data_IF_448851630310
#
_entry.id   IF_448851630310
#
_cell.length_a   1.000
_cell.length_b   1.000
_cell.length_c   1.000
_cell.angle_alpha   90.00
_cell.angle_beta   90.00
_cell.angle_gamma   90.00
#
_symmetry.space_group_name_H-M   'P 1'
#
loop_
_entity.id
_entity.type
_entity.pdbx_description
1 polymer ?
#
# COMPACT_ATOMS: atom_id res chain seq x y z
N UNK A 1 -14.94 -2.09 8.11
CA UNK A 1 -13.22 -2.95 8.59
C UNK A 1 -14.15 -4.10 10.00
N UNK A 2 -13.38 -5.11 9.85
CA UNK A 2 -13.30 -6.09 11.13
C UNK A 2 -12.41 -5.22 12.56
N UNK A 3 -13.32 -6.17 13.48
CA UNK A 3 -12.98 -5.69 15.39
C UNK A 3 -11.25 -5.02 15.70
N UNK A 4 -10.70 -6.11 14.72
CA UNK A 4 -9.54 -6.34 15.39
C UNK A 4 -8.64 -5.91 13.72
N UNK A 5 -8.78 -5.57 12.22
CA UNK A 5 -8.14 -5.40 11.38
C UNK A 5 -7.12 -4.47 11.69
N UNK A 6 -7.12 -3.32 12.64
CA UNK A 6 -6.04 -2.48 12.49
C UNK A 6 -5.13 -3.11 13.49
N UNK A 7 -5.28 -4.16 13.90
CA UNK A 7 -4.23 -5.16 14.43
C UNK A 7 -3.48 -6.17 13.23
N UNK A 8 -4.27 -6.43 12.20
CA UNK A 8 -3.89 -7.22 11.69
C UNK A 8 -3.29 -6.04 10.69
N UNK A 9 -3.32 -5.09 10.18
CA UNK A 9 -2.47 -4.40 9.62
C UNK A 9 -1.26 -3.96 10.00
N UNK A 10 -0.91 -3.06 11.61
CA UNK A 10 -0.06 -3.15 11.97
C UNK A 10 0.62 -4.66 12.01
N UNK A 11 0.53 -5.96 12.29
CA UNK A 11 1.34 -6.69 12.31
C UNK A 11 2.07 -6.73 10.54
N UNK A 12 1.06 -6.88 9.66
CA UNK A 12 1.30 -7.43 7.94
C UNK A 12 2.21 -5.91 7.81
N UNK A 13 2.21 -4.75 8.06
CA UNK A 13 3.35 -3.56 7.97
C UNK A 13 4.67 -3.58 8.69
N UNK A 14 4.39 -4.10 10.33
CA UNK A 14 5.63 -4.88 10.86
C UNK A 14 6.41 -5.89 10.57
N UNK A 15 5.62 -6.97 10.30
CA UNK A 15 6.59 -8.05 9.09
C UNK A 15 7.20 -7.40 7.88
N UNK A 16 6.38 -6.58 7.14
CA UNK A 16 7.07 -6.53 5.39
C UNK A 16 8.04 -5.78 6.15
N UNK A 17 8.05 -4.48 6.85
CA UNK A 17 9.57 -3.28 7.35
C UNK A 17 10.71 -4.43 7.61
N UNK A 18 10.35 -5.12 8.14
CA UNK A 18 11.15 -6.52 8.61
C UNK A 18 12.30 -6.85 7.75
N UNK A 19 11.72 -7.39 6.23
CA UNK A 19 11.95 -7.91 5.23
C UNK A 19 12.32 -7.39 3.66
N UNK A 20 11.27 -6.28 3.87
CA UNK A 20 11.48 -5.48 2.96
C UNK A 20 12.64 -4.97 1.65
N UNK A 21 13.36 -4.64 2.23
CA UNK A 21 14.90 -4.49 1.68
C UNK A 21 15.93 -5.73 1.17
N UNK A 22 15.19 -6.77 1.78
CA UNK A 22 15.68 -8.05 1.12
C UNK A 22 14.88 -7.93 -0.62
N UNK A 23 14.31 -7.66 -1.00
CA UNK A 23 13.51 -7.69 -1.99
C UNK A 23 13.73 -6.90 -2.84
N UNK A 24 14.73 -6.02 -2.90
CA UNK A 24 15.80 -5.25 -3.71
C UNK A 24 17.03 -5.53 -4.00
N UNK A 25 17.13 -7.05 -2.88
CA UNK A 25 19.02 -7.73 -3.69
C UNK A 25 18.68 -8.89 -3.74
N UNK A 26 17.21 -9.26 -4.46
CA UNK A 26 17.55 -10.58 -5.17
C UNK A 26 17.32 -10.18 -6.69
N UNK A 27 17.45 -11.53 -7.69
CA UNK A 27 18.44 -11.27 -8.96
C UNK A 27 17.37 -11.14 -10.02
N UNK A 28 15.95 -12.42 -9.55
CA UNK A 28 15.03 -12.52 -10.74
C UNK A 28 13.94 -12.60 -10.01
N UNK A 29 12.73 -11.96 -10.58
CA UNK A 29 11.91 -11.97 -9.76
C UNK A 29 10.78 -13.06 -9.18
N UNK A 30 11.50 -14.51 -9.93
CA UNK A 30 11.10 -15.68 -9.26
C UNK A 30 11.35 -15.59 -7.94
N UNK A 31 12.75 -15.39 -7.59
CA UNK A 31 12.84 -15.19 -6.29
C UNK A 31 12.41 -13.94 -5.25
N UNK A 32 11.59 -13.10 -5.93
CA UNK A 32 11.25 -11.14 -4.98
C UNK A 32 9.55 -12.11 -5.17
N UNK A 33 9.28 -12.90 -5.83
CA UNK A 33 7.90 -13.92 -6.03
C UNK A 33 8.10 -14.86 -4.43
N UNK A 34 8.71 -15.40 -4.43
CA UNK A 34 9.06 -16.69 -3.59
C UNK A 34 9.25 -15.74 -1.85
N UNK A 35 9.87 -14.94 -1.98
CA UNK A 35 10.28 -13.98 -0.65
C UNK A 35 9.05 -13.07 -0.27
N UNK A 36 7.97 -12.93 -1.21
CA UNK A 36 6.63 -12.23 -1.37
C UNK A 36 5.84 -13.32 -0.75
N UNK A 37 5.85 -14.70 -0.45
CA UNK A 37 4.79 -15.43 -0.61
C UNK A 37 5.06 -15.77 1.03
N UNK A 38 6.58 -16.45 1.13
CA UNK A 38 7.47 -16.13 2.54
C UNK A 38 6.45 -15.19 3.61
N UNK A 39 6.51 -13.59 3.11
CA UNK A 39 5.78 -12.70 4.15
C UNK A 39 4.89 -12.84 4.67
N UNK A 40 3.75 -13.24 3.53
CA UNK A 40 2.43 -13.54 3.43
C UNK A 40 2.40 -14.76 4.55
N UNK A 41 3.17 -15.77 4.93
CA UNK A 41 3.25 -17.13 5.68
C UNK A 41 3.39 -16.28 6.77
N UNK A 42 4.21 -15.48 6.71
CA UNK A 42 5.33 -15.13 8.14
C UNK A 42 4.46 -13.85 8.74
N UNK A 43 3.11 -13.36 8.21
CA UNK A 43 2.05 -12.49 8.73
C UNK A 43 1.18 -13.51 8.86
N UNK A 44 0.80 -14.34 8.09
CA UNK A 44 -0.50 -15.26 8.51
C UNK A 44 0.29 -15.52 9.94
N UNK A 45 0.96 -16.25 10.37
CA UNK A 45 1.68 -17.55 11.96
C UNK A 45 1.44 -15.92 12.69
N UNK A 46 2.17 -15.05 12.46
CA UNK A 46 2.21 -13.82 13.62
C UNK A 46 -0.11 -13.27 14.24
N UNK A 47 -0.71 -13.12 12.49
CA UNK A 47 -1.51 -13.26 13.07
C UNK A 47 -2.19 -14.45 14.01
N UNK A 48 -2.01 -15.19 13.17
CA UNK A 48 -2.96 -16.26 13.97
C UNK A 48 -2.56 -16.51 15.47
N UNK A 49 -1.02 -16.43 15.80
CA UNK A 49 -0.69 -16.46 17.25
C UNK A 49 -1.62 -15.49 18.21
N UNK A 50 -1.55 -14.06 17.56
CA UNK A 50 -2.67 -13.05 18.15
C UNK A 50 -4.06 -13.35 18.47
N UNK A 51 -4.63 -14.21 17.21
CA UNK A 51 -5.93 -14.19 17.13
C UNK A 51 -6.42 -15.60 18.21
N UNK A 52 -5.10 -16.50 18.07
CA UNK A 52 -5.18 -17.43 19.12
C UNK A 52 -5.08 -17.31 20.72
N UNK A 53 -4.45 -16.43 21.23
CA UNK A 53 -4.44 -15.54 22.37
C UNK A 53 -5.59 -14.99 22.95
N UNK A 54 -6.19 -14.33 21.80
CA UNK A 54 -7.48 -13.17 21.96
C UNK A 54 -8.59 -14.18 21.72
N UNK A 55 -8.51 -15.45 21.50
CA UNK A 55 -9.75 -16.35 21.63
C UNK A 55 -10.52 -15.58 20.56
N UNK A 56 -10.13 -15.50 19.23
CA UNK A 56 -10.68 -14.75 18.23
C UNK A 56 -10.50 -16.08 16.98
N UNK A 57 -11.39 -15.95 15.77
CA UNK A 57 -11.10 -16.33 14.43
C UNK A 57 -10.42 -15.12 14.22
N UNK A 58 -9.39 -16.05 13.14
CA UNK A 58 -8.13 -14.99 12.33
C UNK A 58 -9.08 -13.57 11.41
N UNK A 59 -10.54 -14.13 10.78
CA UNK A 59 -11.35 -13.97 10.12
C UNK A 59 -11.44 -12.09 11.00
N UNK A 60 -11.55 -11.88 11.83
CA UNK A 60 -11.58 -10.41 13.07
C UNK A 60 -10.43 -9.54 13.05
N UNK A 61 -9.07 -10.19 12.23
CA UNK A 61 -8.05 -9.38 11.74
C UNK A 61 -7.76 -9.45 10.91
N UNK A 62 -8.78 -9.25 9.63
CA UNK A 62 -8.60 -9.41 8.16
C UNK A 62 -8.21 -8.02 7.53
N UNK A 63 -7.19 -7.89 6.78
CA UNK A 63 -6.53 -6.27 6.45
C UNK A 63 -6.51 -6.84 4.90
N UNK A 64 -6.46 -5.52 4.25
CA UNK A 64 -5.89 -5.47 3.02
C UNK A 64 -4.08 -4.90 3.29
N UNK A 65 -3.70 -5.07 1.81
CA UNK A 65 -2.03 -4.56 2.17
C UNK A 65 -1.30 -4.45 1.08
N UNK A 66 -0.77 -3.15 0.77
CA UNK A 66 0.16 -2.70 -0.17
C UNK A 66 1.79 -2.09 0.12
N UNK A 67 2.39 -3.06 0.28
CA UNK A 67 4.23 -2.48 0.54
C UNK A 67 4.84 -2.31 -0.85
N UNK A 68 5.46 -0.85 -1.06
CA UNK A 68 6.16 -0.59 -1.88
C UNK A 68 7.90 -0.79 -1.45
N UNK A 69 8.53 -0.96 -1.75
CA UNK A 69 10.10 -0.50 -1.57
C UNK A 69 10.77 -0.19 -2.99
N UNK A 70 11.53 0.45 -2.86
CA UNK A 70 12.05 1.25 -3.78
C UNK A 70 13.92 1.61 -3.87
N UNK A 71 14.83 1.26 -4.45
CA UNK A 71 15.74 1.91 -4.23
C UNK A 71 15.94 2.50 -5.80
N UNK A 72 17.57 3.03 -6.61
CA UNK A 72 17.82 3.60 -7.23
C UNK A 72 18.08 3.15 -8.91
N UNK A 73 17.57 1.89 -8.49
CA UNK A 73 17.16 1.02 -10.00
C UNK A 73 15.88 0.50 -10.33
N UNK A 74 15.23 0.07 -9.01
CA UNK A 74 14.02 -0.77 -9.37
C UNK A 74 12.64 -0.03 -8.58
N UNK A 75 11.45 -0.49 -8.26
CA UNK A 75 10.25 -0.71 -7.53
C UNK A 75 9.66 -1.90 -7.42
N UNK A 76 9.72 -2.82 -5.97
CA UNK A 76 8.65 -3.44 -6.21
C UNK A 76 7.76 -3.48 -5.27
N UNK A 77 6.56 -4.44 -5.89
CA UNK A 77 5.23 -3.60 -5.04
C UNK A 77 4.64 -5.44 -4.63
N UNK A 78 3.74 -5.43 -3.61
CA UNK A 78 3.32 -6.86 -3.34
C UNK A 78 2.06 -6.23 -2.21
N UNK A 79 0.88 -6.99 -3.08
CA UNK A 79 -0.31 -6.02 -2.84
C UNK A 79 -1.58 -7.34 -2.46
N UNK A 80 -2.09 -7.10 -1.67
CA UNK A 80 -3.46 -8.15 -1.46
C UNK A 80 -4.42 -6.92 -1.07
N UNK A 81 -5.89 -6.86 -1.73
CA UNK A 81 -7.15 -6.13 -1.35
C UNK A 81 -7.13 -5.12 -2.62
N UNK A 82 -7.70 -4.12 -2.54
CA UNK A 82 -7.91 -2.69 -3.32
C UNK A 82 -7.26 -1.66 -3.16
N UNK A 83 -6.53 -1.42 -2.24
CA UNK A 83 -5.06 -0.46 -1.93
C UNK A 83 -4.82 0.02 -3.23
N UNK A 84 -4.06 0.96 -3.44
CA UNK A 84 -3.03 1.50 -4.82
C UNK A 84 -2.19 1.94 -4.52
N UNK A 85 -1.12 2.14 -5.20
CA UNK A 85 0.17 2.70 -5.26
C UNK A 85 0.44 3.63 -6.51
N UNK A 86 0.85 4.64 -6.48
CA UNK A 86 1.18 5.20 -7.86
C UNK A 86 2.98 5.89 -7.55
N UNK A 87 3.62 5.74 -7.90
CA UNK A 87 5.32 6.34 -8.21
C UNK A 87 5.55 7.35 -9.37
N UNK A 88 6.40 8.47 -8.53
CA UNK A 88 6.40 9.12 -9.71
C UNK A 88 7.91 8.67 -10.46
N UNK A 89 8.21 8.32 -11.51
CA UNK A 89 8.95 7.80 -11.93
C UNK A 89 9.88 8.76 -13.28
N UNK A 90 10.78 8.51 -14.26
CA UNK A 90 11.71 9.16 -14.96
C UNK A 90 10.71 9.52 -16.11
N UNK A 91 9.37 9.34 -16.51
CA UNK A 91 8.51 9.47 -17.71
C UNK A 91 7.21 9.89 -16.99
N UNK A 92 7.17 10.16 -15.87
CA UNK A 92 6.11 10.73 -15.42
C UNK A 92 5.32 9.97 -14.25
N UNK A 93 4.32 9.92 -13.99
CA UNK A 93 3.00 9.38 -12.74
C UNK A 93 2.92 7.62 -13.49
N UNK A 94 3.21 6.94 -12.61
CA UNK A 94 2.36 5.53 -12.98
C UNK A 94 2.09 4.86 -11.67
N UNK A 95 0.63 3.95 -12.05
CA UNK A 95 0.02 3.68 -11.11
C UNK A 95 0.67 1.61 -10.86
N UNK A 96 1.71 1.73 -9.95
CA UNK A 96 2.66 0.88 -9.67
C UNK A 96 1.83 -0.34 -8.69
N UNK A 97 0.93 -0.12 -7.71
CA UNK A 97 0.02 -0.87 -7.68
C UNK A 97 -2.00 -0.53 -8.09
N UNK A 98 -2.06 -1.70 -8.11
CA UNK A 98 -3.49 -1.52 -8.99
C UNK A 98 -4.82 -2.25 -7.75
N UNK A 99 -5.81 -1.41 -8.04
CA UNK A 99 -6.61 -1.95 -7.12
C UNK A 99 -7.24 -3.64 -8.15
N UNK A 100 -7.53 -4.31 -6.77
CA UNK A 100 -7.96 -5.95 -7.67
C UNK A 100 -8.86 -5.80 -7.97
N UNK A 101 -9.05 -6.42 -9.12
CA UNK A 101 -10.36 -6.34 -10.22
C UNK A 101 -11.10 -7.31 -9.26
N UNK A 102 -12.36 -7.14 -9.16
CA UNK A 102 -12.83 -8.60 -8.53
C UNK A 102 -14.19 -8.72 -9.39
N UNK A 103 -14.55 -9.98 -9.78
CA UNK A 103 -15.87 -10.10 -10.49
C UNK A 103 -16.75 -9.73 -9.69
N UNK A 104 -17.43 -9.57 -8.83
CA UNK A 104 -18.50 -8.86 -7.72
C UNK A 104 -18.02 -8.04 -7.70
N UNK A 105 -19.21 -7.08 -7.57
CA UNK A 105 -18.94 -5.92 -6.83
C UNK A 105 -18.93 -5.70 -5.11
N UNK A 106 -18.05 -5.17 -4.69
CA UNK A 106 -18.08 -5.45 -3.19
C UNK A 106 -17.44 -6.47 -2.61
N UNK A 107 -16.73 -7.32 -3.37
CA UNK A 107 -15.62 -8.39 -2.80
C UNK A 107 -14.09 -7.57 -2.90
N UNK A 108 -13.86 -7.72 -1.41
CA UNK A 108 -12.71 -7.11 -0.94
C UNK A 108 -11.85 -8.62 -0.52
N UNK A 109 -10.35 -8.70 -1.29
CA UNK A 109 -9.65 -9.83 -0.36
C UNK A 109 -8.87 -9.43 0.34
N UNK A 110 -8.20 -9.96 1.76
CA UNK A 110 -7.63 -10.07 2.83
C UNK A 110 -6.68 -10.46 2.50
N UNK A 111 -5.61 -10.85 3.81
CA UNK A 111 -4.04 -11.40 3.92
C UNK A 111 -4.68 -12.49 4.32
N UNK A 112 -6.04 -12.56 5.52
CA UNK A 112 -6.40 -13.79 6.07
C UNK A 112 -7.43 -14.83 5.16
N UNK A 113 -7.57 -14.28 3.55
CA UNK A 113 -8.29 -15.13 2.92
C UNK A 113 -6.95 -16.55 3.18
N UNK A 114 -8.33 -17.96 2.43
CA UNK A 114 -7.51 -19.23 2.34
C UNK A 114 -7.01 -19.22 1.00
N UNK A 115 -6.79 -18.10 0.46
CA UNK A 115 -6.26 -18.13 -1.43
C UNK A 115 -5.92 -16.93 -1.38
N UNK A 116 -5.01 -16.23 -0.32
CA UNK A 116 -4.36 -15.32 0.14
C UNK A 116 -3.30 -15.40 -0.92
N UNK A 117 -2.23 -16.59 -0.73
CA UNK A 117 -1.53 -16.89 -1.37
C UNK A 117 -1.53 -16.58 -3.52
N UNK A 118 -3.09 -17.31 -3.88
CA UNK A 118 -3.05 -17.21 -5.37
C UNK A 118 -3.36 -15.83 -5.52
N UNK A 119 -3.88 -14.80 -4.36
CA UNK A 119 -4.04 -13.40 -4.81
C UNK A 119 -2.78 -12.67 -4.51
N UNK A 120 -2.08 -12.65 -4.18
CA UNK A 120 -1.04 -11.98 -3.82
C UNK A 120 -0.59 -11.55 -5.11
N UNK A 121 -0.46 -10.62 -5.58
CA UNK A 121 0.19 -9.11 -6.66
C UNK A 121 1.62 -9.00 -6.42
N UNK A 122 2.88 -9.19 -7.22
CA UNK A 122 4.07 -9.17 -7.01
C UNK A 122 4.31 -8.38 -8.07
N UNK A 123 4.78 -6.93 -8.34
CA UNK A 123 5.09 -6.33 -9.72
C UNK A 123 6.61 -5.70 -9.56
N UNK A 124 7.59 -6.14 -10.39
CA UNK A 124 8.95 -5.39 -10.12
C UNK A 124 8.56 -4.13 -11.50
N UNK A 125 9.16 -3.26 -11.38
CA UNK A 125 9.60 -2.14 -12.18
C UNK A 125 10.38 -1.77 -12.06
N UNK A 126 11.71 -1.68 -13.78
CA UNK A 126 12.86 -1.67 -13.52
C UNK A 126 13.87 0.06 -14.04
N UNK A 127 12.51 0.38 -12.94
CA UNK A 127 12.90 2.01 -12.49
C UNK A 127 13.18 2.85 -11.53
N UNK A 128 14.04 3.76 -11.56
CA UNK A 128 13.83 4.33 -9.84
C UNK A 128 12.33 5.22 -10.26
N UNK A 129 12.02 5.30 -8.72
CA UNK A 129 10.91 6.03 -8.08
C UNK A 129 11.58 6.81 -7.22
N UNK A 130 11.21 8.54 -7.09
CA UNK A 130 12.14 9.22 -6.72
C UNK A 130 10.69 10.38 -5.65
N UNK A 131 9.77 9.19 -5.94
CA UNK A 131 8.28 9.61 -4.98
C UNK A 131 7.31 8.78 -4.91
N UNK A 132 6.76 8.36 -3.92
CA UNK A 132 5.88 7.13 -3.67
C UNK A 132 4.80 7.47 -2.87
N UNK A 133 3.39 7.39 -3.19
CA UNK A 133 2.23 7.33 -2.89
C UNK A 133 1.22 6.14 -2.54
N UNK A 134 1.13 5.81 -1.29
CA UNK A 134 0.20 4.28 -1.00
C UNK A 134 -1.07 5.01 -0.83
N UNK A 135 -2.39 4.26 -0.88
CA UNK A 135 -3.60 4.97 -0.99
C UNK A 135 -4.74 3.48 -0.33
N UNK A 136 -5.82 4.07 0.31
CA UNK A 136 -6.98 3.07 0.46
C UNK A 136 -7.79 3.44 -1.05
N UNK A 137 -8.65 2.36 -0.95
CA UNK A 137 -9.69 1.79 -1.93
C UNK A 137 -10.43 3.70 -1.59
N UNK A 138 -11.09 4.11 -0.49
CA UNK A 138 -11.56 4.99 -0.42
C UNK A 138 -11.39 6.45 -1.36
N UNK A 139 -9.88 6.90 -1.66
CA UNK A 139 -9.39 7.74 -2.51
C UNK A 139 -9.81 7.53 -3.91
N UNK A 140 -9.69 6.17 -4.69
CA UNK A 140 -9.42 5.55 -5.82
C UNK A 140 -10.48 6.52 -6.58
N UNK A 141 -11.44 6.78 -6.30
CA UNK A 141 -12.70 7.55 -7.35
C UNK A 141 -12.19 8.85 -7.72
N UNK A 142 -11.25 9.59 -6.56
CA UNK A 142 -10.85 10.42 -6.85
C UNK A 142 -9.48 10.82 -7.47
N UNK A 143 -8.76 10.04 -7.23
CA UNK A 143 -7.36 10.44 -7.72
C UNK A 143 -7.08 9.32 -9.25
N UNK A 144 -7.71 8.31 -9.37
CA UNK A 144 -7.64 7.42 -10.29
C UNK A 144 -8.46 7.22 -11.85
N UNK A 145 -8.21 8.11 -13.00
CA UNK A 145 -9.48 7.79 -13.77
C UNK A 145 -9.50 6.37 -13.80
N UNK A 146 -11.16 5.79 -13.84
CA UNK A 146 -11.31 4.48 -13.47
C UNK A 146 -11.22 3.78 -15.22
N UNK A 147 -11.37 4.65 -15.79
CA UNK A 147 -11.65 4.30 -17.58
C UNK A 147 -10.31 3.64 -18.25
N UNK A 148 -8.99 5.22 -17.66
CA UNK A 148 -8.52 4.71 -18.65
C UNK A 148 -6.78 4.55 -17.26
N UNK A 149 -6.81 4.02 -16.37
CA UNK A 149 -6.60 3.51 -14.95
C UNK A 149 -5.01 4.73 -14.86
N UNK A 150 -4.93 6.23 -14.99
CA UNK A 150 -3.97 7.07 -15.03
C UNK A 150 -4.51 7.79 -13.90
N UNK A 151 -3.27 7.92 -12.42
CA UNK A 151 -3.16 8.59 -12.14
C UNK A 151 -3.73 10.35 -12.23
N UNK A 152 -4.58 10.87 -11.22
CA UNK A 152 -5.19 12.46 -11.46
C UNK A 152 -3.73 13.23 -11.18
N UNK A 153 -2.89 13.93 -12.14
CA UNK A 153 -1.68 14.74 -12.00
C UNK A 153 -1.70 15.20 -11.42
N UNK A 154 -3.01 16.71 -11.12
CA UNK A 154 -2.98 17.53 -10.05
C UNK A 154 -2.93 17.30 -8.85
N UNK A 155 -3.82 16.23 -8.19
CA UNK A 155 -3.91 15.88 -7.48
C UNK A 155 -2.19 15.32 -6.35
N UNK A 156 -1.82 14.46 -7.33
CA UNK A 156 -0.50 13.78 -7.08
C UNK A 156 1.18 14.98 -6.67
N UNK A 157 0.67 15.56 -8.18
CA UNK A 157 1.30 16.67 -8.01
C UNK A 157 1.44 18.16 -6.61
N UNK A 158 -0.07 17.98 -6.39
CA UNK A 158 -0.48 18.50 -4.97
C UNK A 158 0.46 17.80 -3.67
N UNK A 159 0.03 16.77 -3.70
CA UNK A 159 0.56 15.41 -2.46
C UNK A 159 1.85 15.41 -2.26
N UNK A 160 2.53 15.34 -3.70
CA UNK A 160 3.89 15.45 -3.38
C UNK A 160 4.97 16.71 -3.08
N UNK A 161 3.69 17.88 -3.12
CA UNK A 161 4.53 19.18 -3.10
C UNK A 161 4.46 19.34 -1.48
N UNK A 162 4.08 18.13 -0.16
CA UNK A 162 3.92 18.63 0.79
C UNK A 162 5.41 17.63 1.13
N UNK A 163 6.10 17.03 0.55
CA UNK A 163 7.64 16.64 0.88
C UNK A 163 8.88 17.48 0.10
N UNK A 164 8.30 18.39 -0.44
CA UNK A 164 9.39 19.77 -0.67
C UNK A 164 9.68 20.34 0.41
N UNK A 165 11.01 20.09 0.53
CA UNK A 165 11.86 20.85 2.20
C UNK A 165 11.30 20.42 3.51
N UNK A 166 10.30 18.95 3.01
CA UNK A 166 10.58 17.51 4.47
C UNK A 166 11.58 17.66 4.72
N UNK A 167 11.96 17.04 6.23
CA UNK A 167 12.46 17.19 7.10
C UNK A 167 13.43 15.43 6.11
N UNK A 168 14.41 15.27 6.72
CA UNK A 168 15.56 14.06 6.10
C UNK A 168 14.90 12.63 6.97
N UNK A 169 14.37 13.13 7.72
CA UNK A 169 13.66 12.20 9.10
C UNK A 169 13.16 11.05 8.62
N UNK A 170 12.79 10.19 9.31
CA UNK A 170 11.97 8.87 8.85
C UNK A 170 10.14 9.51 8.52
N UNK A 171 10.00 10.39 9.49
CA UNK A 171 8.67 10.63 9.30
C UNK A 171 8.42 11.87 10.19
N UNK A 172 8.23 13.07 8.98
CA UNK A 172 7.85 14.89 9.12
C UNK A 172 6.35 14.44 9.21
N UNK A 173 6.08 15.46 10.93
CA UNK A 173 5.13 15.86 11.17
C UNK A 173 4.21 16.58 10.61
N UNK A 174 4.92 17.52 9.99
CA UNK A 174 4.65 19.05 8.98
C UNK A 174 3.53 18.00 7.88
N UNK A 175 4.29 17.22 7.54
CA UNK A 175 3.83 16.93 5.87
C UNK A 175 2.59 15.98 6.42
N UNK A 176 2.91 15.35 7.73
CA UNK A 176 1.50 14.20 8.12
C UNK A 176 0.50 15.05 8.42
N UNK A 177 0.59 16.27 9.01
CA UNK A 177 -0.86 17.42 9.41
C UNK A 177 -1.43 17.48 8.35
N UNK A 178 -0.47 18.00 7.09
CA UNK A 178 -1.18 19.13 6.24
C UNK A 178 -1.88 17.56 5.60
N UNK A 179 -1.13 16.11 5.18
CA UNK A 179 -2.17 15.32 4.69
C UNK A 179 -3.25 14.78 5.30
N UNK A 180 -3.41 14.42 6.71
CA UNK A 180 -4.62 14.59 7.52
C UNK A 180 -5.33 15.73 7.37
N UNK A 181 -5.25 16.87 7.49
CA UNK A 181 -5.81 18.52 7.37
C UNK A 181 -6.67 17.99 5.92
N UNK A 182 -5.80 17.53 5.02
CA UNK A 182 -6.60 17.21 3.57
C UNK A 182 -7.77 16.46 3.27
N UNK A 183 -7.13 14.97 3.82
CA UNK A 183 -8.11 13.62 3.65
C UNK A 183 -9.40 14.55 4.69
N UNK A 184 -9.19 14.96 5.56
CA UNK A 184 -10.25 15.50 6.76
C UNK A 184 -11.33 16.55 6.02
N UNK A 185 -10.71 17.22 4.79
CA UNK A 185 -11.24 18.38 4.30
C UNK A 185 -12.68 18.06 3.38
N UNK A 186 -13.87 18.51 3.23
CA UNK A 186 -14.75 19.00 2.31
C UNK A 186 -14.65 18.45 1.10
N UNK A 187 -13.36 18.96 0.55
CA UNK A 187 -13.56 18.36 -0.81
C UNK A 187 -13.13 16.79 -1.16
N UNK A 188 -12.87 15.94 -0.34
CA UNK A 188 -12.54 14.63 -0.26
C UNK A 188 -13.75 14.14 0.46
N UNK A 189 -14.31 14.51 1.74
CA UNK A 189 -15.53 13.93 2.71
C UNK A 189 -16.66 13.72 1.25
N UNK A 190 -17.07 14.56 0.75
CA UNK A 190 -17.89 14.91 0.46
C UNK A 190 -18.18 14.20 -1.04
N UNK A 191 -16.96 13.41 -1.13
CA UNK A 191 -16.81 12.35 -2.64
C UNK A 191 -16.45 10.92 -2.25
N UNK A 192 -16.34 10.50 -0.96
CA UNK A 192 -16.39 9.05 -0.57
C UNK A 192 -16.85 9.16 1.19
N UNK A 193 -17.59 8.19 1.06
CA UNK A 193 -17.93 7.96 2.40
C UNK A 193 -17.13 7.03 3.27
N UNK A 194 -16.20 6.71 2.44
CA UNK A 194 -15.16 5.10 3.13
C UNK A 194 -14.23 5.94 3.84
N UNK A 195 -13.67 5.00 4.42
CA UNK A 195 -12.14 5.39 5.51
C UNK A 195 -11.16 5.56 4.15
N UNK A 196 -10.64 6.87 4.52
CA UNK A 196 -9.45 7.23 3.57
C UNK A 196 -7.64 7.31 4.65
N UNK A 197 -7.15 6.67 4.08
CA UNK A 197 -5.43 6.65 4.55
C UNK A 197 -4.53 6.84 3.46
N UNK A 198 -3.41 7.71 3.49
CA UNK A 198 -2.67 8.08 2.16
C UNK A 198 -1.33 8.39 3.03
N UNK A 199 -0.32 7.31 2.54
CA UNK A 199 1.42 7.24 2.92
C UNK A 199 2.09 7.60 2.05
N UNK A 200 2.62 9.12 1.98
CA UNK A 200 3.59 9.67 1.04
C UNK A 200 5.41 9.35 1.32
N UNK A 201 5.98 9.02 0.45
CA UNK A 201 7.31 9.34 0.71
C UNK A 201 8.40 9.02 -0.77
N UNK A 202 9.54 10.50 -0.37
CA UNK A 202 10.63 10.65 -1.04
C UNK A 202 11.64 9.65 -0.78
N UNK A 203 12.69 9.69 -2.09
CA UNK A 203 13.97 9.34 -1.80
C UNK A 203 14.70 10.01 -1.98
N UNK A 204 15.24 10.19 -0.68
CA UNK A 204 16.85 10.96 -0.31
C UNK A 204 17.66 10.83 -1.39
N UNK A 205 18.57 12.25 -1.53
CA UNK A 205 19.40 12.11 -2.88
C UNK A 205 20.81 11.47 -2.16
#
# INVERSE_FOLDING_TARGET
>A
STVHGGVGARIACEVFGRSAGELLELATDDEIRSRSRAFLADTLAEISAVAAEADRPISDFATTFVGVVADESRVVTVQIGDGAAVAGLSDGLALIAKPMATEFVNVTRFLTDKDAEDRLVVEVFLQAANRICAFTDGLQPLIVDERTQEPHAPFFERVFSVLVGASEEPFDERASAWLSKMLSGDPVQKRTDDDTSIVVARRLP
#
